data_IF_511114633251
#
_entry.id   IF_511114633251
#
_cell.length_a   1.000
_cell.length_b   1.000
_cell.length_c   1.000
_cell.angle_alpha   90.00
_cell.angle_beta   90.00
_cell.angle_gamma   90.00
#
_symmetry.space_group_name_H-M   'P 1'
#
loop_
_entity.id
_entity.type
_entity.pdbx_description
1 polymer ?
#
# COMPACT_ATOMS: atom_id res chain seq x y z
N UNK A 1 25.44 -22.37 -3.57
CA UNK A 1 24.18 -21.70 -2.99
C UNK A 1 23.59 -20.52 -2.97
N UNK A 2 25.04 -19.69 -3.15
CA UNK A 2 25.10 -18.17 -3.34
C UNK A 2 24.94 -18.14 -5.26
N UNK A 3 26.00 -19.04 -5.76
CA UNK A 3 25.91 -18.27 -7.41
C UNK A 3 24.40 -18.43 -8.22
N UNK A 4 23.35 -19.50 -7.81
CA UNK A 4 21.85 -19.57 -8.86
C UNK A 4 21.34 -18.72 -8.10
N UNK A 5 21.35 -17.90 -6.78
CA UNK A 5 21.06 -16.20 -6.19
C UNK A 5 20.77 -14.81 -7.03
N UNK A 6 22.25 -14.98 -7.45
CA UNK A 6 23.10 -13.69 -8.39
C UNK A 6 22.43 -14.17 -9.79
N UNK A 7 22.85 -15.42 -10.00
CA UNK A 7 22.17 -15.45 -11.92
C UNK A 7 20.89 -15.17 -11.82
N UNK A 8 19.82 -15.55 -10.63
CA UNK A 8 18.67 -14.91 -10.72
C UNK A 8 18.32 -13.67 -10.54
N UNK A 9 18.93 -13.14 -9.83
CA UNK A 9 19.18 -11.30 -9.68
C UNK A 9 19.28 -10.67 -10.90
N UNK A 10 20.49 -11.76 -11.75
CA UNK A 10 20.63 -10.83 -12.84
C UNK A 10 19.66 -11.18 -14.50
N UNK A 11 18.60 -12.15 -14.18
CA UNK A 11 17.93 -12.78 -15.21
C UNK A 11 16.44 -11.66 -14.63
N UNK A 12 16.17 -11.58 -13.59
CA UNK A 12 15.00 -10.52 -13.27
C UNK A 12 15.77 -9.15 -13.14
N UNK A 13 16.51 -8.41 -13.62
CA UNK A 13 17.05 -7.62 -13.58
C UNK A 13 17.34 -6.62 -12.38
N UNK A 14 16.97 -7.46 -10.84
CA UNK A 14 16.75 -6.20 -9.96
C UNK A 14 17.25 -7.41 -8.42
N UNK A 15 17.80 -6.79 -7.43
CA UNK A 15 17.82 -7.62 -6.43
C UNK A 15 16.37 -7.84 -5.35
N UNK A 16 16.36 -9.27 -4.96
CA UNK A 16 15.71 -9.93 -4.63
C UNK A 16 15.83 -9.80 -3.14
N UNK A 17 14.42 -9.25 -2.61
CA UNK A 17 14.50 -8.80 -1.36
C UNK A 17 14.31 -9.58 -0.26
N UNK A 18 15.61 -9.93 0.68
CA UNK A 18 16.06 -10.48 1.44
C UNK A 18 14.91 -10.57 3.01
N UNK A 19 14.75 -11.59 3.51
CA UNK A 19 13.90 -12.07 5.02
C UNK A 19 14.54 -11.01 5.63
N UNK A 20 13.91 -9.55 6.12
CA UNK A 20 14.66 -8.65 7.22
C UNK A 20 14.91 -7.08 6.36
N UNK A 21 15.12 -7.07 4.87
CA UNK A 21 15.21 -5.85 4.64
C UNK A 21 13.89 -5.03 3.66
N UNK A 22 13.09 -5.68 4.24
CA UNK A 22 11.33 -5.23 3.99
C UNK A 22 11.75 -3.69 3.89
N UNK A 23 11.74 -3.12 3.63
CA UNK A 23 11.34 -1.24 3.52
C UNK A 23 9.83 -1.16 3.36
N UNK A 24 9.55 -0.04 4.64
CA UNK A 24 8.49 0.35 5.03
C UNK A 24 7.55 0.69 3.41
N UNK A 25 7.22 0.12 2.66
CA UNK A 25 6.29 0.90 1.71
C UNK A 25 5.96 2.48 1.72
N UNK A 26 6.32 3.47 0.47
CA UNK A 26 6.15 4.72 0.60
C UNK A 26 6.98 5.56 1.45
N UNK A 27 8.13 4.88 1.97
CA UNK A 27 9.27 5.39 2.99
C UNK A 27 10.39 6.52 1.98
N UNK A 28 10.30 5.47 0.64
CA UNK A 28 10.96 5.19 0.03
C UNK A 28 10.52 6.02 -1.50
N UNK A 29 10.17 7.05 -1.94
CA UNK A 29 9.12 7.27 -3.31
C UNK A 29 10.13 6.81 -3.89
N UNK A 30 9.18 6.34 -5.11
CA UNK A 30 9.53 5.65 -6.74
C UNK A 30 9.02 6.75 -7.76
N UNK A 31 9.62 6.80 -8.39
CA UNK A 31 8.62 7.84 -9.78
C UNK A 31 7.97 6.91 -10.30
N UNK A 32 6.82 6.83 -10.60
CA UNK A 32 5.79 5.67 -11.44
C UNK A 32 4.53 5.30 -10.17
N UNK A 33 5.26 5.07 -9.10
CA UNK A 33 4.51 4.47 -8.35
C UNK A 33 3.75 5.15 -6.86
N UNK A 34 2.48 4.58 -6.49
CA UNK A 34 2.09 5.35 -5.57
C UNK A 34 1.71 4.43 -4.51
N UNK A 35 2.21 4.31 -3.32
CA UNK A 35 1.69 3.64 -2.17
C UNK A 35 0.54 3.97 -1.42
N UNK A 36 -0.20 3.67 -0.77
CA UNK A 36 -1.85 4.08 -0.16
C UNK A 36 -1.68 2.86 1.33
N UNK A 37 -2.31 3.44 2.08
CA UNK A 37 -2.97 2.76 3.20
C UNK A 37 -3.98 2.84 3.49
N UNK A 38 -5.27 1.38 3.00
CA UNK A 38 -6.56 1.40 3.99
C UNK A 38 -6.89 0.94 4.53
N UNK A 39 -7.57 1.59 5.85
CA UNK A 39 -8.34 1.29 7.18
C UNK A 39 -9.02 -0.23 6.85
N UNK A 40 -8.37 -1.19 7.75
CA UNK A 40 -9.26 -2.47 8.33
C UNK A 40 -9.59 -2.59 9.47
N UNK A 41 -10.61 -2.47 9.09
CA UNK A 41 -11.22 -2.49 10.69
C UNK A 41 -11.76 -3.75 11.08
N UNK A 42 -11.15 -4.69 10.56
CA UNK A 42 -11.75 -5.96 11.22
C UNK A 42 -12.88 -6.67 10.66
N UNK A 43 -13.74 -5.76 10.03
CA UNK A 43 -15.24 -6.50 10.16
C UNK A 43 -15.21 -7.59 8.60
N UNK A 44 -13.91 -7.44 7.67
CA UNK A 44 -14.10 -8.37 6.62
C UNK A 44 -12.79 -8.55 6.37
N UNK A 45 -12.54 -9.78 5.16
CA UNK A 45 -11.22 -10.40 5.30
C UNK A 45 -10.62 -9.21 4.02
N UNK A 46 -9.12 -9.61 3.92
CA UNK A 46 -8.08 -8.46 3.89
C UNK A 46 -8.34 -8.71 2.21
N UNK A 47 -8.21 -9.80 1.72
CA UNK A 47 -9.09 -9.60 0.19
C UNK A 47 -10.01 -9.51 -0.30
N UNK A 48 -11.46 -9.46 0.72
CA UNK A 48 -12.91 -8.88 0.21
C UNK A 48 -12.55 -7.21 0.35
N UNK A 49 -11.77 -6.15 1.61
CA UNK A 49 -11.39 -5.09 1.76
C UNK A 49 -10.35 -4.57 0.36
N UNK A 50 -9.48 -5.18 -0.24
CA UNK A 50 -8.80 -4.96 -0.79
C UNK A 50 -9.70 -4.73 -2.67
N UNK A 51 -10.57 -5.89 -2.76
CA UNK A 51 -11.44 -5.54 -3.89
C UNK A 51 -12.12 -4.37 -3.71
N UNK A 52 -12.56 -4.47 -2.27
CA UNK A 52 -13.72 -3.01 -2.14
C UNK A 52 -13.30 -1.62 -2.44
N UNK A 53 -11.86 -1.10 -2.30
CA UNK A 53 -11.02 -0.32 -3.71
C UNK A 53 -11.23 0.20 -4.91
N UNK A 54 -12.14 -0.44 -5.23
CA UNK A 54 -12.20 -0.44 -6.73
C UNK A 54 -14.21 -0.71 -7.05
N UNK A 55 -14.64 -1.02 -5.74
CA UNK A 55 -16.11 -1.69 -6.03
C UNK A 55 -16.99 -0.37 -6.60
N UNK A 56 -17.67 -0.51 -7.38
CA UNK A 56 -18.43 0.93 -7.42
C UNK A 56 -18.17 1.76 -8.54
N UNK A 57 -16.65 1.68 -9.08
CA UNK A 57 -15.90 2.38 -10.36
C UNK A 57 -16.49 1.92 -11.38
N UNK A 58 -17.59 2.69 -11.86
CA UNK A 58 -18.67 2.32 -13.29
C UNK A 58 -18.03 2.20 -14.67
N UNK A 59 -17.00 3.44 -14.60
CA UNK A 59 -15.95 3.52 -15.69
C UNK A 59 -14.67 4.15 -14.90
N UNK A 60 -13.98 3.66 -15.41
CA UNK A 60 -12.38 3.50 -14.76
C UNK A 60 -11.78 5.10 -15.30
N UNK A 61 -10.79 5.95 -14.98
CA UNK A 61 -10.46 6.89 -15.24
C UNK A 61 -8.91 6.09 -15.12
N UNK A 62 -8.53 4.89 -14.82
CA UNK A 62 -7.01 4.36 -14.75
C UNK A 62 -7.05 3.68 -16.48
N UNK A 63 -5.97 4.09 -16.81
CA UNK A 63 -5.92 3.60 -18.29
C UNK A 63 -5.06 2.91 -18.71
N UNK A 64 -4.14 2.57 -17.93
CA UNK A 64 -2.80 1.60 -17.47
C UNK A 64 -2.26 1.58 -16.21
N UNK A 65 -1.66 -0.11 -16.43
CA UNK A 65 -0.88 -0.54 -14.80
C UNK A 65 -1.68 -1.32 -14.33
N UNK A 66 -1.79 -1.25 -12.88
CA UNK A 66 -1.97 -2.15 -12.11
C UNK A 66 -2.31 -1.52 -10.43
N UNK A 67 -3.07 -2.02 -9.85
CA UNK A 67 -3.00 -2.30 -8.42
C UNK A 67 -2.50 -3.38 -7.64
N UNK A 68 -2.02 -3.50 -7.19
CA UNK A 68 -1.32 -4.61 -6.23
C UNK A 68 -1.37 -4.42 -4.82
N UNK A 69 -1.72 -5.85 -3.28
CA UNK A 69 -2.02 -5.93 -2.35
C UNK A 69 -0.49 -5.51 -1.52
N UNK A 70 -0.36 -4.68 -0.71
CA UNK A 70 1.47 -4.77 -0.47
C UNK A 70 0.91 -5.77 0.89
N UNK A 71 2.11 -6.69 1.49
CA UNK A 71 1.84 -7.67 2.33
C UNK A 71 2.62 -6.73 3.91
N UNK A 72 2.24 -5.48 4.09
CA UNK A 72 2.41 -4.48 5.28
C UNK A 72 1.40 -4.29 5.59
N UNK A 73 1.01 -4.40 6.81
CA UNK A 73 -0.07 -3.50 8.10
C UNK A 73 0.88 -2.68 8.77
N UNK A 74 -0.13 -1.39 8.87
CA UNK A 74 0.14 -0.73 10.27
C UNK A 74 -0.70 -0.41 11.05
N UNK A 75 -0.19 -0.65 12.48
CA UNK A 75 -1.12 -0.59 13.62
C UNK A 75 -0.58 1.23 14.50
N UNK A 76 -1.84 1.69 14.06
CA UNK A 76 -1.49 2.86 14.89
C UNK A 76 -1.48 2.94 16.84
N UNK A 77 -1.11 4.05 17.40
CA UNK A 77 -1.21 3.79 18.13
C UNK A 77 -2.53 4.02 19.29
N UNK A 78 -3.77 4.34 18.35
CA UNK A 78 -5.01 4.43 18.60
C UNK A 78 -5.82 3.29 18.54
N UNK A 79 -4.76 2.10 17.81
CA UNK A 79 -5.26 0.90 17.36
C UNK A 79 -6.01 0.63 16.32
N UNK A 80 -6.17 2.01 15.61
CA UNK A 80 -6.63 1.51 14.11
C UNK A 80 -5.13 0.52 13.01
N UNK A 81 -5.74 -0.07 12.64
CA UNK A 81 -5.19 -0.79 11.74
C UNK A 81 -5.44 -0.29 9.97
N UNK A 82 -4.33 -0.48 9.31
CA UNK A 82 -4.01 0.22 8.28
C UNK A 82 -3.03 -1.22 6.96
N UNK A 83 -3.84 -1.45 5.62
CA UNK A 83 -3.28 -2.42 4.67
C UNK A 83 -2.58 -1.47 3.93
N UNK A 84 -1.30 -2.17 3.65
CA UNK A 84 -0.87 -1.26 2.26
C UNK A 84 -1.27 -1.90 0.66
N UNK A 85 -1.09 -0.93 -0.31
CA UNK A 85 -1.60 -1.68 -1.68
C UNK A 85 -0.66 -0.27 -2.36
N UNK A 86 -0.26 -0.49 -3.60
CA UNK A 86 0.24 0.02 -4.30
C UNK A 86 -0.13 0.29 -5.91
N UNK A 87 0.17 0.94 -6.37
CA UNK A 87 -0.28 1.47 -8.02
C UNK A 87 0.61 2.28 -8.87
N UNK A 88 0.78 1.62 -9.93
CA UNK A 88 1.53 2.28 -11.06
C UNK A 88 0.90 2.37 -12.24
N UNK A 89 2.00 3.19 -13.40
CA UNK A 89 1.31 3.25 -14.91
C UNK A 89 0.12 4.41 -14.77
N UNK A 90 -1.40 4.75 -14.96
CA UNK A 90 -1.59 5.54 -14.86
C UNK A 90 -2.09 5.88 -13.00
N UNK A 91 -0.97 6.65 -12.50
CA UNK A 91 -1.34 7.08 -11.17
C UNK A 91 -2.65 7.91 -10.79
N UNK A 92 -2.44 8.90 -11.47
CA UNK A 92 -3.63 9.90 -11.23
C UNK A 92 -4.91 9.29 -11.49
N UNK A 93 -5.24 8.50 -12.61
CA UNK A 93 -6.47 7.44 -12.67
C UNK A 93 -6.70 6.29 -11.99
N UNK A 94 -5.67 5.76 -11.22
CA UNK A 94 -5.54 4.89 -9.99
C UNK A 94 -6.25 5.87 -8.86
N UNK A 95 -5.38 6.71 -8.72
CA UNK A 95 -5.83 7.56 -7.12
C UNK A 95 -7.55 8.09 -7.40
N UNK A 96 -7.63 8.73 -8.32
CA UNK A 96 -8.92 8.84 -8.28
C UNK A 96 -10.19 7.64 -8.20
N UNK A 97 -9.90 6.65 -8.85
CA UNK A 97 -11.20 5.63 -8.79
C UNK A 97 -11.12 4.92 -7.22
N UNK A 98 -9.50 4.82 -6.65
CA UNK A 98 -9.84 4.52 -5.56
C UNK A 98 -10.36 5.59 -4.40
N UNK A 99 -10.18 6.87 -4.42
CA UNK A 99 -10.28 7.39 -3.57
C UNK A 99 -11.91 7.99 -3.66
N UNK A 100 -12.35 7.65 -4.67
CA UNK A 100 -13.88 7.85 -4.96
C UNK A 100 -14.59 6.93 -4.81
N UNK A 101 -13.94 5.27 -4.56
CA UNK A 101 -14.48 4.09 -4.01
C UNK A 101 -14.35 4.12 -2.61
N UNK A 102 -13.34 4.40 -2.07
CA UNK A 102 -13.21 4.53 -0.24
C UNK A 102 -14.05 5.88 0.05
N UNK A 103 -14.19 6.69 -0.47
CA UNK A 103 -15.47 7.65 0.06
C UNK A 103 -16.24 7.52 -0.28
N UNK A 104 -17.18 6.58 -0.75
CA UNK A 104 -18.48 6.55 -0.94
C UNK A 104 -18.36 4.88 0.22
N UNK A 105 -17.66 4.52 0.79
CA UNK A 105 -17.67 3.03 1.51
C UNK A 105 -17.50 3.63 3.32
N UNK A 106 -16.67 4.68 3.06
CA UNK A 106 -16.25 5.02 4.61
C UNK A 106 -15.22 4.40 4.80
N UNK A 107 -14.26 4.44 3.84
CA UNK A 107 -12.69 3.41 4.00
C UNK A 107 -11.72 4.87 4.41
N UNK A 108 -11.36 4.99 5.35
CA UNK A 108 -10.26 5.70 5.51
C UNK A 108 -9.09 5.22 4.79
N UNK A 109 -8.33 6.17 4.04
CA UNK A 109 -6.98 6.11 3.52
C UNK A 109 -5.78 6.86 4.55
N UNK A 110 -4.45 6.37 4.46
CA UNK A 110 -3.47 6.88 4.42
C UNK A 110 -2.35 6.69 3.94
N UNK A 111 -1.19 7.69 4.24
CA UNK A 111 0.17 7.03 3.27
C UNK A 111 0.89 7.80 3.96
N UNK A 112 2.41 7.13 3.96
CA UNK A 112 3.46 7.46 4.35
C UNK A 112 3.93 8.46 4.16
N UNK A 113 4.58 9.62 5.02
CA UNK A 113 4.94 10.79 4.45
C UNK A 113 6.18 11.26 5.20
N UNK A 114 7.41 10.91 4.64
CA UNK A 114 8.79 11.02 5.89
C UNK A 114 8.53 10.35 6.47
N UNK A 115 8.64 10.77 7.42
CA UNK A 115 9.06 9.96 8.97
C UNK A 115 7.26 9.86 9.54
N UNK A 116 6.50 10.34 9.26
CA UNK A 116 4.79 10.38 9.86
C UNK A 116 3.97 9.10 8.82
N UNK A 117 2.88 9.00 9.12
CA UNK A 117 2.01 8.56 8.54
C UNK A 117 0.53 8.95 9.03
N UNK A 118 0.59 9.34 7.70
CA UNK A 118 -0.95 10.82 7.55
C UNK A 118 -2.15 10.09 7.46
N UNK A 119 -3.20 10.65 8.15
CA UNK A 119 -4.48 9.47 7.42
C UNK A 119 -5.27 10.53 6.94
N UNK A 120 -6.43 10.30 5.87
CA UNK A 120 -7.32 11.21 5.40
C UNK A 120 -8.33 12.34 6.18
N UNK A 121 -8.26 11.53 7.86
CA UNK A 121 -9.16 12.69 8.55
C UNK A 121 -8.26 13.67 9.13
N UNK A 122 -7.00 13.91 8.83
CA UNK A 122 -6.04 14.76 9.41
C UNK A 122 -5.27 14.59 10.47
N UNK A 123 -5.45 13.28 10.90
CA UNK A 123 -4.64 12.47 12.02
C UNK A 123 -3.08 12.71 11.33
N UNK A 124 -2.13 12.56 12.15
CA UNK A 124 -0.86 12.12 11.98
C UNK A 124 -0.12 11.18 12.85
N UNK A 125 0.98 10.72 12.44
CA UNK A 125 0.97 9.51 13.91
C UNK A 125 2.76 9.45 13.15
N UNK A 126 3.92 9.71 14.34
CA UNK A 126 5.11 9.56 14.14
C UNK A 126 5.27 7.87 14.24
N UNK A 127 5.75 7.05 12.87
CA UNK A 127 6.51 5.82 12.49
C UNK A 127 6.88 5.01 13.26
N UNK A 128 7.45 5.90 14.30
CA UNK A 128 8.24 5.18 15.66
C UNK A 128 7.20 4.78 16.51
N UNK A 129 6.20 5.17 16.63
CA UNK A 129 5.05 4.49 17.58
C UNK A 129 3.64 4.17 17.13
N UNK A 130 4.02 4.00 15.77
CA UNK A 130 3.24 2.76 14.92
C UNK A 130 4.32 1.29 15.10
N UNK A 131 3.80 0.10 15.00
CA UNK A 131 3.14 -1.06 14.56
C UNK A 131 3.50 -1.57 13.40
N UNK A 132 4.33 -1.99 12.83
CA UNK A 132 5.02 -2.03 11.41
C UNK A 132 4.52 -3.90 11.29
N UNK A 133 3.86 -4.24 10.62
CA UNK A 133 3.71 -5.63 10.20
C UNK A 133 4.08 -6.14 9.06
N UNK A 134 4.79 -7.05 8.73
CA UNK A 134 4.65 -7.66 7.73
C UNK A 134 3.93 -8.70 7.41
N UNK A 135 3.38 -9.24 6.42
CA UNK A 135 2.28 -10.42 5.55
C UNK A 135 3.50 -11.31 5.35
N UNK A 136 3.74 -12.48 5.61
CA UNK A 136 4.38 -13.69 4.96
C UNK A 136 3.77 -14.85 4.42
#
# INVERSE_FOLDING_TARGET
MTDELNDLEKALGGRLTRKGQRELPGLNPREGLEVIYYQDDGRTTARKLFRMLLEGVKTSSAKAGGLVSDPCTIVLPDGRMFRAASYHGDVDGWRKDIVNSTRAKGILLGKVDGNNFLVADGSDFPLTNCVIKAEG
#
